data_IF_921482867953
#
_entry.id   IF_921482867953
#
_cell.length_a   1.000
_cell.length_b   1.000
_cell.length_c   1.000
_cell.angle_alpha   90.00
_cell.angle_beta   90.00
_cell.angle_gamma   90.00
#
_symmetry.space_group_name_H-M   'P 1'
#
loop_
_entity.id
_entity.type
_entity.pdbx_description
1 polymer ?
#
# COMPACT_ATOMS: atom_id res chain seq x y z
N UNK A 1 54.51 0.26 -4.47
CA UNK A 1 53.18 0.58 -5.57
C UNK A 1 52.68 1.68 -5.03
N UNK A 2 52.27 1.62 -3.59
CA UNK A 2 51.12 2.37 -3.05
C UNK A 2 51.45 3.53 -2.79
N UNK A 3 52.89 3.98 -2.84
CA UNK A 3 53.63 5.46 -2.49
C UNK A 3 53.45 6.28 -3.86
N UNK A 4 53.44 5.91 -5.04
CA UNK A 4 53.62 6.26 -5.98
C UNK A 4 51.85 7.30 -6.26
N UNK A 5 50.87 6.31 -5.92
CA UNK A 5 49.58 6.50 -6.04
C UNK A 5 49.34 8.17 -5.22
N UNK A 6 49.88 8.09 -4.00
CA UNK A 6 49.29 9.26 -2.56
C UNK A 6 50.03 10.53 -3.77
N UNK A 7 51.27 9.99 -3.94
CA UNK A 7 52.29 10.96 -4.91
C UNK A 7 51.39 11.74 -6.13
N UNK A 8 50.79 11.25 -6.71
CA UNK A 8 50.12 11.48 -8.23
C UNK A 8 48.70 12.03 -7.17
N UNK A 9 48.12 11.88 -6.50
CA UNK A 9 47.26 12.21 -5.99
C UNK A 9 47.28 13.31 -5.44
N UNK A 10 48.54 13.54 -4.79
CA UNK A 10 48.64 14.99 -3.87
C UNK A 10 48.67 15.97 -4.76
N UNK A 11 49.79 15.47 -6.02
CA UNK A 11 50.11 16.53 -7.21
C UNK A 11 48.82 16.61 -7.98
N UNK A 12 47.82 16.30 -8.29
CA UNK A 12 46.57 16.77 -8.58
C UNK A 12 45.60 17.31 -7.83
N UNK A 13 45.80 17.60 -6.93
CA UNK A 13 45.16 18.57 -5.33
C UNK A 13 45.30 19.73 -5.56
N UNK A 14 47.43 19.58 -6.12
CA UNK A 14 48.14 21.19 -5.98
C UNK A 14 47.55 22.01 -7.11
N UNK A 15 47.68 21.47 -8.62
CA UNK A 15 46.91 22.14 -9.70
C UNK A 15 45.93 22.65 -9.69
N UNK A 16 45.24 23.87 -9.44
CA UNK A 16 44.48 25.03 -9.74
C UNK A 16 43.53 24.48 -10.79
N UNK A 17 44.27 24.15 -11.54
CA UNK A 17 43.69 24.26 -13.33
C UNK A 17 42.71 22.98 -13.24
N UNK A 18 42.98 21.96 -12.37
CA UNK A 18 42.20 20.48 -12.12
C UNK A 18 40.94 20.57 -11.33
N UNK A 19 40.82 22.16 -9.93
CA UNK A 19 40.17 22.01 -9.08
C UNK A 19 38.23 21.94 -9.52
N UNK A 20 38.18 22.54 -10.87
CA UNK A 20 36.77 23.05 -11.08
C UNK A 20 36.31 21.38 -12.10
N UNK A 21 37.49 20.69 -12.45
CA UNK A 21 36.60 19.45 -12.91
C UNK A 21 36.26 17.89 -11.83
N UNK A 22 37.07 18.96 -10.48
CA UNK A 22 36.85 17.97 -9.87
C UNK A 22 35.16 18.40 -8.76
N UNK A 23 35.46 19.36 -8.68
CA UNK A 23 34.07 20.01 -8.52
C UNK A 23 32.79 19.71 -9.05
N UNK A 24 33.20 20.13 -10.68
CA UNK A 24 31.55 19.65 -11.43
C UNK A 24 31.61 17.64 -11.34
N UNK A 25 32.41 16.84 -11.16
CA UNK A 25 32.77 15.56 -10.40
C UNK A 25 31.90 15.40 -9.30
N UNK A 26 31.97 16.24 -8.64
CA UNK A 26 31.16 15.87 -7.14
C UNK A 26 29.81 16.46 -7.12
N UNK A 27 29.53 17.38 -8.04
CA UNK A 27 28.22 18.35 -8.29
C UNK A 27 27.62 16.97 -9.36
N UNK A 28 27.73 16.32 -9.60
CA UNK A 28 27.44 15.25 -11.09
C UNK A 28 27.14 14.14 -9.81
N UNK A 29 27.80 13.79 -9.22
CA UNK A 29 27.17 12.48 -8.15
C UNK A 29 26.28 12.97 -7.32
N UNK A 30 26.52 14.09 -6.60
CA UNK A 30 25.45 14.51 -6.21
C UNK A 30 24.26 14.96 -6.74
N UNK A 31 24.08 14.87 -7.72
CA UNK A 31 22.95 15.30 -8.43
C UNK A 31 22.29 13.59 -8.95
N UNK A 32 23.18 12.62 -9.24
CA UNK A 32 22.82 11.43 -9.44
C UNK A 32 22.15 10.59 -8.21
N UNK A 33 22.80 11.33 -6.56
CA UNK A 33 21.78 10.73 -5.32
C UNK A 33 20.46 11.34 -5.61
N UNK A 34 20.75 13.05 -6.22
CA UNK A 34 19.36 13.62 -5.71
C UNK A 34 18.05 12.82 -6.77
N UNK A 35 18.53 12.66 -7.74
CA UNK A 35 17.32 11.81 -9.16
C UNK A 35 17.04 10.62 -8.38
N UNK A 36 18.10 9.98 -8.11
CA UNK A 36 17.84 8.57 -7.24
C UNK A 36 16.81 8.36 -6.37
N UNK A 37 16.62 9.17 -5.54
CA UNK A 37 15.69 9.47 -4.03
C UNK A 37 14.32 10.31 -4.43
N UNK A 38 14.43 11.06 -5.32
CA UNK A 38 13.15 11.60 -5.88
C UNK A 38 12.52 10.47 -7.21
N UNK A 39 13.25 10.25 -7.44
CA UNK A 39 12.51 8.57 -8.29
C UNK A 39 11.88 7.12 -7.33
N UNK A 40 12.64 7.19 -6.05
CA UNK A 40 11.87 6.38 -5.38
C UNK A 40 10.66 7.15 -5.03
N UNK A 41 10.84 8.36 -4.52
CA UNK A 41 9.69 9.29 -3.88
C UNK A 41 8.64 8.99 -5.07
N UNK A 42 8.68 9.10 -6.16
CA UNK A 42 7.62 8.97 -7.72
C UNK A 42 7.20 7.72 -7.20
N UNK A 43 7.73 6.96 -6.70
CA UNK A 43 6.99 5.43 -7.19
C UNK A 43 6.22 4.70 -5.98
N UNK A 44 6.76 5.35 -5.17
CA UNK A 44 6.45 5.67 -3.44
C UNK A 44 4.75 6.12 -3.47
N UNK A 45 4.66 7.51 -4.51
CA UNK A 45 3.24 7.93 -3.89
C UNK A 45 2.71 7.79 -5.04
N UNK A 46 3.27 7.05 -6.16
CA UNK A 46 2.11 6.55 -7.29
C UNK A 46 1.67 5.48 -6.99
N UNK A 47 2.36 4.33 -6.19
CA UNK A 47 1.99 3.31 -5.86
C UNK A 47 0.56 3.35 -4.44
N UNK A 48 0.97 4.36 -4.17
CA UNK A 48 0.01 4.91 -2.73
C UNK A 48 -1.17 5.34 -3.48
N UNK A 49 -1.53 6.20 -4.23
CA UNK A 49 -2.50 6.13 -5.12
C UNK A 49 -3.01 5.35 -6.12
N UNK A 50 -2.60 4.46 -6.33
CA UNK A 50 -3.24 3.03 -7.20
C UNK A 50 -3.72 2.41 -5.52
N UNK A 51 -3.23 2.13 -4.99
CA UNK A 51 -3.52 1.04 -3.55
C UNK A 51 -4.41 1.95 -3.41
N UNK A 52 -5.00 3.16 -2.93
CA UNK A 52 -5.81 4.33 -2.70
C UNK A 52 -7.36 3.80 -3.47
N UNK A 53 -6.94 3.86 -4.77
CA UNK A 53 -8.09 3.72 -5.56
C UNK A 53 -8.69 2.18 -5.51
N UNK A 54 -7.68 1.19 -5.87
CA UNK A 54 -7.84 0.16 -5.71
C UNK A 54 -8.85 -0.41 -4.23
N UNK A 55 -8.17 -0.16 -3.29
CA UNK A 55 -9.17 -0.55 -1.87
C UNK A 55 -10.47 0.10 -2.12
N UNK A 56 -10.23 1.49 -2.38
CA UNK A 56 -12.07 1.98 -2.41
C UNK A 56 -12.63 1.46 -3.73
N UNK A 57 -12.04 1.08 -4.39
CA UNK A 57 -12.88 -0.01 -5.96
C UNK A 57 -13.38 -1.21 -5.10
N UNK A 58 -12.50 -1.84 -4.70
CA UNK A 58 -12.79 -2.86 -4.01
C UNK A 58 -13.72 -3.23 -2.98
N UNK A 59 -13.59 -1.93 -1.75
CA UNK A 59 -14.83 -1.31 -0.19
C UNK A 59 -16.18 -1.65 -1.24
N UNK A 60 -16.56 -0.86 -2.14
CA UNK A 60 -17.25 -0.79 -3.06
C UNK A 60 -18.21 -1.87 -3.73
N UNK A 61 -17.43 -2.64 -4.57
CA UNK A 61 -17.91 -4.11 -4.80
C UNK A 61 -18.13 -5.00 -3.43
N UNK A 62 -17.60 -5.02 -2.55
CA UNK A 62 -17.80 -5.58 -1.06
C UNK A 62 -19.07 -5.28 -0.34
N UNK A 63 -19.47 -3.96 -0.86
CA UNK A 63 -21.01 -3.08 -0.08
C UNK A 63 -22.05 -3.35 -0.75
N UNK A 64 -21.78 -3.71 -2.07
CA UNK A 64 -23.03 -4.51 -3.08
C UNK A 64 -22.83 -5.69 -3.11
N UNK A 65 -22.42 -6.27 -2.20
CA UNK A 65 -22.61 -7.88 -2.02
C UNK A 65 -23.80 -8.74 -2.25
N UNK A 66 -24.47 -8.24 -1.02
CA UNK A 66 -25.66 -8.54 -0.80
C UNK A 66 -26.80 -7.69 -2.09
N UNK A 67 -26.88 -7.22 -2.99
CA UNK A 67 -27.62 -7.28 -4.07
C UNK A 67 -27.18 -7.91 -4.91
N UNK A 68 -25.88 -8.03 -5.02
CA UNK A 68 -25.25 -9.08 -6.26
C UNK A 68 -25.53 -10.73 -5.87
N UNK A 69 -25.62 -11.18 -4.60
CA UNK A 69 -25.52 -12.50 -4.53
C UNK A 69 -27.24 -13.16 -3.83
N UNK A 70 -28.18 -12.31 -3.54
CA UNK A 70 -29.45 -12.28 -3.46
C UNK A 70 -29.29 -12.50 -2.08
N UNK A 71 -28.64 -12.24 -1.30
CA UNK A 71 -28.13 -13.03 0.07
C UNK A 71 -28.88 -12.28 1.17
N UNK A 72 -29.90 -12.60 2.21
CA UNK A 72 -30.79 -12.13 3.07
C UNK A 72 -29.60 -11.20 4.21
N UNK A 73 -28.40 -10.74 3.74
CA UNK A 73 -27.73 -9.53 5.13
C UNK A 73 -26.80 -10.77 5.79
N UNK A 74 -26.73 -11.88 5.81
CA UNK A 74 -26.33 -12.69 7.16
C UNK A 74 -24.88 -13.62 6.49
N UNK A 75 -24.54 -13.77 5.41
CA UNK A 75 -23.69 -14.97 4.76
C UNK A 75 -22.72 -13.70 5.42
N UNK A 76 -21.77 -14.48 6.45
CA UNK A 76 -20.47 -14.44 6.46
C UNK A 76 -19.03 -14.66 5.76
N UNK A 77 -18.50 -13.38 5.88
CA UNK A 77 -17.45 -13.62 4.63
C UNK A 77 -16.51 -15.28 4.68
N UNK A 78 -16.46 -15.31 3.18
CA UNK A 78 -15.89 -16.74 2.96
C UNK A 78 -14.65 -16.43 2.78
N UNK A 79 -13.63 -17.15 2.54
CA UNK A 79 -12.25 -17.83 2.21
C UNK A 79 -11.86 -17.39 0.99
N UNK A 80 -13.05 -18.25 0.07
CA UNK A 80 -13.59 -17.45 -1.34
C UNK A 80 -13.22 -16.32 -1.79
N UNK A 81 -14.34 -15.47 -0.81
CA UNK A 81 -14.34 -14.29 -1.60
C UNK A 81 -12.87 -13.70 -1.66
N UNK A 82 -11.86 -13.67 -0.29
CA UNK A 82 -10.88 -13.30 -0.02
C UNK A 82 -9.37 -13.91 -1.48
N UNK A 83 -9.75 -14.47 -1.92
CA UNK A 83 -9.32 -15.08 -3.43
C UNK A 83 -9.51 -14.27 -4.14
N UNK A 84 -10.87 -13.92 -4.36
CA UNK A 84 -11.35 -13.17 -5.65
C UNK A 84 -10.88 -11.76 -5.35
N UNK A 85 -11.22 -11.82 -4.44
CA UNK A 85 -10.49 -9.83 -4.15
C UNK A 85 -8.79 -10.11 -4.23
N UNK A 86 -8.53 -10.94 -3.67
CA UNK A 86 -7.23 -11.09 -4.33
C UNK A 86 -6.23 -10.78 -6.03
N UNK A 87 -7.31 -11.49 -6.76
CA UNK A 87 -7.30 -11.64 -8.42
C UNK A 87 -7.83 -10.14 -8.81
N UNK A 88 -8.96 -9.66 -8.44
CA UNK A 88 -9.16 -7.99 -8.50
C UNK A 88 -8.07 -7.30 -8.16
N UNK A 89 -8.09 -7.18 -6.92
CA UNK A 89 -6.48 -6.02 -6.89
C UNK A 89 -5.58 -6.53 -7.63
N UNK A 90 -5.24 -7.35 -7.74
CA UNK A 90 -3.87 -7.79 -8.59
C UNK A 90 -3.67 -7.27 -10.15
N UNK A 91 -5.68 -7.19 -10.63
CA UNK A 91 -5.64 -6.58 -11.75
C UNK A 91 -5.83 -5.41 -11.90
N UNK A 92 -6.65 -4.74 -10.71
CA UNK A 92 -6.18 -3.55 -10.81
C UNK A 92 -4.82 -2.46 -10.47
N UNK A 93 -4.20 -3.51 -9.87
CA UNK A 93 -2.55 -2.98 -9.49
C UNK A 93 -1.86 -2.89 -11.01
N UNK A 94 -1.65 -4.58 -11.53
CA UNK A 94 -0.97 -4.42 -12.12
C UNK A 94 -1.21 -5.30 -13.37
N UNK A 95 -2.57 -4.91 -14.01
CA UNK A 95 -3.00 -5.43 -15.21
C UNK A 95 -3.20 -6.91 -14.75
N UNK A 96 -2.94 -7.53 -14.46
CA UNK A 96 -3.18 -8.73 -14.49
C UNK A 96 -3.18 -9.38 -13.44
N UNK A 97 -4.32 -10.42 -13.26
CA UNK A 97 -5.10 -11.12 -12.29
C UNK A 97 -4.01 -12.17 -11.32
N UNK A 98 -3.10 -12.67 -12.49
CA UNK A 98 -2.22 -13.95 -12.15
C UNK A 98 -0.59 -13.36 -12.38
N UNK A 99 -0.88 -12.20 -11.96
CA UNK A 99 0.82 -11.39 -11.60
C UNK A 99 1.18 -11.98 -10.00
N UNK A 100 2.16 -12.16 -10.73
CA UNK A 100 3.35 -12.65 -9.56
C UNK A 100 3.87 -12.02 -8.28
N UNK A 101 3.73 -11.07 -8.47
CA UNK A 101 3.41 -9.48 -7.28
C UNK A 101 2.93 -10.02 -6.20
N UNK A 102 3.21 -10.15 -5.07
CA UNK A 102 2.66 -10.47 -3.92
C UNK A 102 1.48 -9.38 -3.64
N UNK A 103 0.30 -9.84 -3.26
CA UNK A 103 -1.02 -8.68 -2.67
C UNK A 103 -1.22 -8.98 -1.68
N UNK A 104 -1.34 -8.30 -0.39
CA UNK A 104 -1.90 -8.77 0.96
C UNK A 104 -3.40 -8.00 0.88
N UNK A 105 -4.24 -8.37 1.17
CA UNK A 105 -5.91 -8.32 1.10
C UNK A 105 -6.47 -8.26 2.51
N UNK A 106 -6.74 -7.62 3.47
CA UNK A 106 -7.63 -7.87 4.23
C UNK A 106 -9.04 -6.97 4.18
N UNK A 107 -9.69 -7.86 4.47
CA UNK A 107 -11.54 -7.84 4.24
C UNK A 107 -11.96 -7.51 5.85
N UNK A 108 -12.57 -6.79 6.30
CA UNK A 108 -13.36 -6.67 7.43
C UNK A 108 -14.82 -6.22 7.49
N UNK A 109 -15.61 -7.00 8.01
CA UNK A 109 -16.89 -6.79 8.32
C UNK A 109 -17.32 -6.66 9.60
N UNK A 110 -18.42 -5.16 9.59
CA UNK A 110 -18.74 -4.81 11.20
C UNK A 110 -20.44 -5.03 10.94
N UNK A 111 -20.91 -5.26 12.22
CA UNK A 111 -22.17 -5.52 12.45
C UNK A 111 -22.73 -5.55 13.57
N UNK A 112 -23.75 -4.13 14.20
CA UNK A 112 -23.76 -3.91 15.43
C UNK A 112 -24.42 -5.60 16.38
N UNK A 113 -23.92 -5.64 17.25
CA UNK A 113 -24.42 -6.90 18.17
C UNK A 113 -23.61 -8.43 17.84
N UNK A 114 -22.97 -8.17 16.49
CA UNK A 114 -22.38 -9.19 16.56
C UNK A 114 -20.67 -9.15 16.45
N UNK A 115 -19.95 -10.31 16.66
CA UNK A 115 -18.54 -10.17 16.48
C UNK A 115 -17.99 -9.75 15.44
N UNK A 116 -16.97 -8.73 15.21
CA UNK A 116 -16.54 -8.43 13.78
C UNK A 116 -15.58 -9.53 12.96
N UNK A 117 -15.61 -9.68 11.96
CA UNK A 117 -15.31 -10.66 11.18
C UNK A 117 -13.88 -10.00 10.31
N UNK A 118 -12.82 -10.68 10.26
CA UNK A 118 -11.50 -10.09 9.40
C UNK A 118 -11.10 -11.95 8.76
N UNK A 119 -10.71 -11.34 7.73
CA UNK A 119 -10.30 -12.55 6.54
C UNK A 119 -8.82 -11.64 6.26
N UNK A 120 -7.77 -12.50 5.99
CA UNK A 120 -6.41 -11.49 5.54
C UNK A 120 -5.94 -12.98 5.01
N UNK A 121 -5.49 -12.74 3.69
CA UNK A 121 -4.48 -13.63 3.30
C UNK A 121 -2.78 -13.98 3.74
N UNK A 122 -2.37 -12.59 4.23
CA UNK A 122 -1.46 -12.04 4.63
C UNK A 122 -1.19 -11.72 5.44
N UNK A 123 -0.90 -12.47 6.56
CA UNK A 123 -0.95 -11.90 8.36
C UNK A 123 0.12 -10.13 8.15
N UNK A 124 0.77 -10.01 7.76
CA UNK A 124 1.78 -8.29 7.55
C UNK A 124 0.93 -7.37 6.89
N UNK A 125 -0.64 -7.90 6.05
CA UNK A 125 -1.60 -6.73 5.72
C UNK A 125 -2.01 -6.53 6.82
N UNK A 126 -2.11 -5.24 7.51
CA UNK A 126 -3.24 -4.85 8.88
C UNK A 126 -3.76 -3.94 8.37
N UNK A 127 -4.96 -3.32 8.38
CA UNK A 127 -5.22 -1.99 8.78
C UNK A 127 -4.85 -1.24 9.70
N UNK A 128 -4.51 0.37 9.17
CA UNK A 128 -4.11 1.53 10.24
C UNK A 128 -5.09 1.58 11.55
N UNK A 129 -6.62 1.27 11.32
CA UNK A 129 -7.51 1.03 12.06
C UNK A 129 -8.52 0.01 12.17
N UNK A 130 -8.41 -1.44 13.21
CA UNK A 130 -9.24 -2.49 12.95
C UNK A 130 -11.08 -2.13 13.19
N UNK A 131 -11.82 -2.66 12.42
CA UNK A 131 -13.05 -2.54 11.89
C UNK A 131 -13.68 -2.71 13.53
N UNK A 132 -14.24 -1.89 14.42
CA UNK A 132 -14.36 -2.72 15.47
C UNK A 132 -15.42 -1.95 16.27
N UNK A 133 -15.95 -2.08 17.39
CA UNK A 133 -16.85 -0.86 18.13
C UNK A 133 -16.73 0.33 18.45
N UNK A 134 -15.64 0.55 18.40
CA UNK A 134 -14.71 2.08 18.72
C UNK A 134 -14.85 2.58 17.24
N UNK A 135 -15.29 1.95 16.03
CA UNK A 135 -15.75 2.77 14.77
C UNK A 135 -17.15 2.58 14.37
N UNK A 136 -17.83 2.42 15.20
CA UNK A 136 -19.12 2.36 15.01
C UNK A 136 -19.73 3.39 15.01
N UNK A 137 -19.26 4.85 15.44
CA UNK A 137 -19.81 6.27 15.14
C UNK A 137 -19.84 6.88 13.94
N UNK A 138 -19.24 5.53 12.85
CA UNK A 138 -19.20 5.83 11.77
C UNK A 138 -20.14 5.17 10.78
N UNK A 139 -20.78 4.64 11.59
CA UNK A 139 -22.08 4.12 11.41
C UNK A 139 -23.53 4.78 11.07
N UNK A 140 -24.02 4.99 9.97
CA UNK A 140 -25.50 5.84 10.17
C UNK A 140 -26.40 4.88 10.79
N UNK A 141 -27.53 5.18 11.16
CA UNK A 141 -28.72 4.61 11.73
C UNK A 141 -29.53 4.57 10.59
N UNK A 142 -29.99 2.95 10.41
CA UNK A 142 -31.33 2.94 9.24
C UNK A 142 -32.35 3.62 9.53
N UNK A 143 -33.34 4.40 8.92
CA UNK A 143 -34.38 4.56 8.82
C UNK A 143 -35.12 4.00 9.63
N UNK A 144 -36.05 4.36 10.25
CA UNK A 144 -37.37 3.68 11.27
C UNK A 144 -37.76 4.45 11.74
N UNK A 145 -39.43 4.61 11.44
CA UNK A 145 -40.26 5.36 12.18
C UNK A 145 -40.87 5.71 13.62
N UNK A 146 -40.14 4.17 14.51
CA UNK A 146 -40.05 4.05 15.93
C UNK A 146 -38.38 3.99 15.81
N UNK A 147 -38.02 5.17 17.16
CA UNK A 147 -36.94 4.98 17.57
C UNK A 147 -36.09 4.04 17.65
N UNK A 148 -37.01 3.06 18.69
CA UNK A 148 -36.55 1.59 19.31
C UNK A 148 -35.67 0.69 18.14
N UNK A 149 -36.53 0.88 16.63
CA UNK A 149 -35.88 -0.34 16.06
C UNK A 149 -34.87 -0.05 15.01
N UNK A 150 -34.46 1.21 15.40
CA UNK A 150 -33.15 1.92 14.31
C UNK A 150 -31.65 1.22 14.51
N UNK A 151 -31.61 0.87 13.84
CA UNK A 151 -30.06 -0.35 14.06
C UNK A 151 -28.72 0.51 13.28
N UNK A 152 -28.17 0.34 13.51
CA UNK A 152 -26.61 0.43 12.81
C UNK A 152 -26.56 -0.27 11.55
N UNK A 153 -26.37 0.61 10.69
CA UNK A 153 -25.96 -0.53 9.06
C UNK A 153 -24.81 -0.46 9.42
N UNK A 154 -24.27 -1.95 8.70
CA UNK A 154 -23.20 -2.71 8.54
C UNK A 154 -22.18 -1.91 7.92
N UNK A 155 -20.26 -2.02 8.34
CA UNK A 155 -19.72 -1.47 7.95
C UNK A 155 -19.10 -2.61 7.20
N UNK A 156 -17.97 -2.49 5.84
CA UNK A 156 -16.95 -3.10 5.59
C UNK A 156 -15.79 -2.28 5.60
N UNK A 157 -14.90 -2.96 5.38
CA UNK A 157 -13.46 -2.05 5.13
C UNK A 157 -12.25 -3.16 4.36
N UNK A 158 -11.60 -2.17 3.37
CA UNK A 158 -11.08 -3.49 2.65
C UNK A 158 -9.30 -2.42 2.73
N UNK A 159 -8.86 -3.42 3.05
CA UNK A 159 -7.08 -3.12 3.19
C UNK A 159 -6.31 -3.68 2.22
N UNK A 160 -6.18 -3.14 1.28
CA UNK A 160 -4.60 -3.62 0.45
C UNK A 160 -3.49 -3.46 0.77
N UNK A 161 -2.60 -4.17 0.11
CA UNK A 161 -1.02 -4.16 0.84
C UNK A 161 -0.19 -4.26 -0.16
N UNK A 162 1.15 -3.93 -0.76
CA UNK A 162 2.21 -4.08 -1.58
C UNK A 162 3.29 -3.92 -1.19
N UNK A 163 4.20 -4.88 -1.52
CA UNK A 163 6.08 -4.31 -1.21
C UNK A 163 6.17 -3.48 -2.43
N UNK A 164 6.85 -2.57 -2.14
CA UNK A 164 7.38 -1.18 -3.14
C UNK A 164 9.40 -1.45 -2.83
N UNK A 165 9.42 -2.01 -4.22
CA UNK A 165 10.83 -1.95 -4.46
C UNK A 165 11.64 0.20 -4.58
N UNK A 166 12.87 -0.30 -3.70
CA UNK A 166 13.43 1.28 -3.32
C UNK A 166 14.82 1.17 -4.48
N UNK A 167 14.98 1.91 -5.42
CA UNK A 167 15.75 2.29 -6.40
C UNK A 167 17.13 2.44 -5.32
N UNK A 168 17.03 3.61 -4.74
CA UNK A 168 18.02 4.35 -3.66
C UNK A 168 18.77 3.15 -2.82
N UNK A 169 17.89 2.41 -2.35
CA UNK A 169 18.09 1.34 -1.77
C UNK A 169 19.35 0.31 -2.11
N UNK A 170 18.94 -0.24 -3.51
CA UNK A 170 19.44 -0.73 -4.58
C UNK A 170 21.06 -0.22 -5.07
N UNK A 171 20.75 0.91 -4.96
CA UNK A 171 22.24 1.64 -5.41
C UNK A 171 23.09 1.50 -4.52
N UNK A 172 22.81 1.68 -3.33
CA UNK A 172 23.96 1.89 -2.09
C UNK A 172 24.41 0.85 -1.43
N UNK A 173 23.37 -0.34 -1.62
CA UNK A 173 23.23 -1.52 -0.82
C UNK A 173 24.23 -2.44 -1.91
N UNK A 174 24.27 -2.63 -2.97
CA UNK A 174 24.03 -3.31 -4.64
C UNK A 174 23.47 -4.48 -3.88
N UNK A 175 22.39 -4.71 -3.11
CA UNK A 175 21.73 -5.93 -3.19
C UNK A 175 20.54 -5.57 -3.70
N UNK A 176 20.17 -6.76 -5.19
CA UNK A 176 19.06 -6.73 -5.99
C UNK A 176 17.72 -7.07 -4.78
N UNK A 177 16.53 -6.95 -5.50
CA UNK A 177 15.47 -6.52 -4.63
C UNK A 177 15.57 -6.17 -2.75
N UNK A 178 16.14 -4.85 -3.07
CA UNK A 178 15.85 -4.49 -1.21
C UNK A 178 14.52 -3.56 -1.68
N UNK A 179 13.22 -4.11 -0.48
CA UNK A 179 12.10 -2.89 -0.68
C UNK A 179 12.42 -1.91 0.11
N UNK A 180 11.43 -0.99 0.07
CA UNK A 180 11.10 0.53 0.46
C UNK A 180 10.61 0.12 1.49
N UNK A 181 9.75 -0.70 1.57
CA UNK A 181 9.03 -1.26 2.77
C UNK A 181 7.18 -1.66 2.33
N UNK A 182 6.67 -2.34 3.43
CA UNK A 182 4.92 -2.30 2.74
C UNK A 182 4.20 -1.34 2.84
N UNK A 183 3.80 -0.94 1.45
CA UNK A 183 2.68 0.37 1.25
C UNK A 183 1.24 -0.38 1.71
N UNK A 184 0.29 0.68 2.33
CA UNK A 184 -1.08 -0.19 2.81
C UNK A 184 -1.85 1.34 2.41
N UNK A 185 -2.82 0.64 2.13
CA UNK A 185 -4.51 1.61 2.14
C UNK A 185 -5.60 0.46 2.70
N UNK A 186 -6.12 1.31 3.37
CA UNK A 186 -7.92 1.19 3.90
C UNK A 186 -8.76 1.61 2.97
N UNK A 187 -9.82 1.21 2.82
CA UNK A 187 -11.13 2.16 2.54
C UNK A 187 -12.05 1.57 3.56
N UNK A 188 -13.09 2.11 3.85
CA UNK A 188 -14.48 1.93 4.82
C UNK A 188 -15.39 2.76 3.60
N UNK A 189 -16.39 1.25 3.93
CA UNK A 189 -17.73 1.74 3.18
C UNK A 189 -18.78 1.04 3.96
N UNK A 190 -19.59 2.08 3.93
CA UNK A 190 -21.18 1.53 4.53
C UNK A 190 -22.02 0.56 3.67
N UNK A 191 -22.47 -0.41 4.61
CA UNK A 191 -23.60 -1.10 3.64
C UNK A 191 -24.80 -1.06 3.16
N UNK A 192 -25.05 -1.17 1.69
CA UNK A 192 -25.93 -0.46 0.87
C UNK A 192 -27.77 -1.71 1.12
#
# INVERSE_FOLDING_TARGET
MKKNIITSIKKFFRNKKGAVTLELLFMLILLIFIFAFLTDLVIVRTTQGKLDNASYSLVNILRERNQLYNDNGTEKLKSTDLTEYEKMAKLILFGDKDSPNKVGVTIEHWEEKKTPEMLTNLGTCQPYRKLDDNLSYLSPRSESANPDNQRKIPLYQVTLCVEVGSFFKNLITRKENQSFGMLSSSSLAVAR
#
